data_IF_734672952736
#
_entry.id   IF_734672952736
#
_cell.length_a   1.000
_cell.length_b   1.000
_cell.length_c   1.000
_cell.angle_alpha   90.00
_cell.angle_beta   90.00
_cell.angle_gamma   90.00
#
_symmetry.space_group_name_H-M   'P 1'
#
loop_
_entity.id
_entity.type
_entity.pdbx_description
1 polymer ?
#
# COMPACT_ATOMS: atom_id res chain seq x y z
N UNK A 1 2.28 -49.35 -17.83
CA UNK A 1 2.05 -48.10 -18.70
C UNK A 1 1.04 -47.32 -18.37
N UNK A 2 1.45 -46.16 -17.35
CA UNK A 2 -0.01 -45.22 -17.19
C UNK A 2 0.25 -43.64 -17.47
N UNK A 3 -0.81 -43.57 -18.53
CA UNK A 3 -0.80 -41.66 -19.11
C UNK A 3 -1.08 -40.94 -17.63
N UNK A 4 -0.75 -40.07 -17.45
CA UNK A 4 -1.49 -38.94 -17.13
C UNK A 4 -2.54 -37.61 -17.94
N UNK A 5 -3.34 -37.39 -17.82
CA UNK A 5 -3.84 -36.23 -18.24
C UNK A 5 -4.42 -35.42 -17.29
N UNK A 6 -3.87 -34.06 -17.10
CA UNK A 6 -4.27 -32.95 -17.28
C UNK A 6 -4.22 -32.17 -15.31
N UNK A 7 -3.29 -31.63 -15.01
CA UNK A 7 -3.43 -30.78 -14.34
C UNK A 7 -4.87 -29.50 -13.97
N UNK A 8 -5.61 -30.05 -13.74
CA UNK A 8 -6.59 -29.15 -12.71
C UNK A 8 -6.91 -27.83 -13.36
N UNK A 9 -8.12 -27.91 -13.76
CA UNK A 9 -8.79 -26.34 -14.21
C UNK A 9 -9.59 -25.58 -12.54
N UNK A 10 -9.23 -24.60 -12.46
CA UNK A 10 -9.55 -23.83 -11.52
C UNK A 10 -11.11 -23.91 -11.08
N UNK A 11 -11.54 -24.67 -9.97
CA UNK A 11 -12.47 -24.36 -9.45
C UNK A 11 -13.20 -23.31 -9.55
N UNK A 12 -14.47 -23.08 -9.78
CA UNK A 12 -15.65 -22.01 -9.81
C UNK A 12 -16.65 -22.15 -8.88
N UNK A 13 -16.26 -20.71 -7.91
CA UNK A 13 -17.37 -20.44 -6.91
C UNK A 13 -18.75 -21.63 -7.13
N UNK A 14 -19.01 -21.98 -6.25
CA UNK A 14 -20.23 -22.57 -6.27
C UNK A 14 -21.51 -21.58 -5.84
N UNK A 15 -22.48 -21.44 -7.07
CA UNK A 15 -23.34 -20.57 -7.08
C UNK A 15 -24.45 -21.23 -6.65
N UNK A 16 -25.23 -20.94 -5.14
CA UNK A 16 -26.25 -21.15 -4.52
C UNK A 16 -26.59 -21.04 -3.25
N UNK A 17 -27.52 -20.23 -2.96
CA UNK A 17 -28.36 -19.47 -1.59
C UNK A 17 -28.77 -20.59 -0.74
N UNK A 18 -28.07 -21.21 -0.07
CA UNK A 18 -29.17 -21.63 1.30
C UNK A 18 -29.09 -20.90 2.60
N UNK A 19 -30.38 -20.46 3.23
CA UNK A 19 -30.63 -19.88 3.95
C UNK A 19 -30.45 -20.78 5.46
N UNK A 20 -29.23 -21.08 6.12
CA UNK A 20 -29.31 -21.93 7.12
C UNK A 20 -28.98 -20.51 7.93
N UNK A 21 -29.78 -20.10 8.64
CA UNK A 21 -29.99 -18.43 9.95
C UNK A 21 -29.52 -19.42 11.24
N UNK A 22 -27.80 -19.95 11.00
CA UNK A 22 -27.04 -19.74 12.22
C UNK A 22 -26.81 -18.29 12.25
N UNK A 23 -27.78 -17.64 13.75
CA UNK A 23 -27.19 -16.42 13.99
C UNK A 23 -25.67 -16.66 14.49
N UNK A 24 -24.94 -15.84 13.55
CA UNK A 24 -23.05 -15.55 14.17
C UNK A 24 -23.83 -14.56 15.26
N UNK A 25 -22.96 -14.62 16.47
CA UNK A 25 -23.33 -13.83 17.39
C UNK A 25 -22.13 -12.59 17.32
N UNK A 26 -22.50 -10.62 16.91
CA UNK A 26 -21.67 -10.27 16.83
C UNK A 26 -20.45 -10.11 15.92
N UNK A 27 -21.01 -10.01 14.46
CA UNK A 27 -20.04 -9.41 13.28
C UNK A 27 -19.92 -7.91 13.82
N UNK A 28 -18.65 -8.04 14.86
CA UNK A 28 -18.27 -6.32 15.11
C UNK A 28 -17.61 -6.36 13.47
N UNK A 29 -18.13 -4.80 13.14
CA UNK A 29 -18.03 -4.43 11.78
C UNK A 29 -16.56 -4.24 11.76
N UNK A 30 -15.80 -4.84 11.15
CA UNK A 30 -13.87 -5.07 11.46
C UNK A 30 -13.83 -3.59 10.43
N UNK A 31 -14.74 -3.28 9.79
CA UNK A 31 -14.31 -1.86 9.43
C UNK A 31 -14.30 -0.46 10.61
N UNK A 32 -14.96 -0.71 11.25
CA UNK A 32 -14.96 0.26 12.79
C UNK A 32 -13.79 0.07 13.61
N UNK A 33 -13.24 -0.97 13.64
CA UNK A 33 -12.14 -2.10 14.33
C UNK A 33 -11.02 -1.00 12.90
N UNK A 34 -11.21 -1.15 11.77
CA UNK A 34 -10.15 -0.48 10.91
C UNK A 34 -9.91 0.98 11.30
N UNK A 35 -10.75 1.43 11.30
CA UNK A 35 -11.08 2.78 11.45
C UNK A 35 -10.86 3.04 12.45
N UNK A 36 -11.00 2.62 13.97
CA UNK A 36 -10.05 3.30 14.89
C UNK A 36 -8.59 3.07 15.01
N UNK A 37 -8.34 2.21 14.95
CA UNK A 37 -6.87 1.49 14.53
C UNK A 37 -5.93 2.72 13.77
N UNK A 38 -6.63 2.85 12.21
CA UNK A 38 -5.79 3.88 11.20
C UNK A 38 -5.77 5.37 12.15
N UNK A 39 -6.91 5.75 13.02
CA UNK A 39 -6.77 6.91 13.17
C UNK A 39 -5.56 7.31 14.70
N UNK A 40 -4.88 6.53 15.17
CA UNK A 40 -4.23 5.72 16.46
C UNK A 40 -2.88 6.26 15.89
N UNK A 41 -2.80 5.83 14.61
CA UNK A 41 -1.23 5.93 13.93
C UNK A 41 -0.75 6.95 13.78
N UNK A 42 0.65 7.62 14.68
CA UNK A 42 0.97 9.13 14.44
C UNK A 42 1.97 8.87 13.12
N UNK A 43 1.94 10.03 12.44
CA UNK A 43 2.82 9.99 11.04
C UNK A 43 4.22 9.61 11.38
N UNK A 44 4.87 8.70 11.04
CA UNK A 44 6.38 8.93 10.84
C UNK A 44 6.93 9.38 9.73
N UNK A 45 7.59 10.68 10.50
CA UNK A 45 8.12 11.28 9.48
C UNK A 45 9.65 11.00 9.16
N UNK A 46 10.15 10.12 9.89
CA UNK A 46 11.17 9.30 9.85
C UNK A 46 11.58 8.38 8.50
N UNK A 47 10.22 7.59 8.66
CA UNK A 47 9.80 6.78 7.86
C UNK A 47 9.80 7.12 6.34
N UNK A 48 9.26 8.22 6.15
CA UNK A 48 8.32 9.01 4.81
C UNK A 48 9.47 9.83 4.35
N UNK A 49 10.81 10.17 5.17
CA UNK A 49 11.92 10.76 4.64
C UNK A 49 12.67 9.95 4.02
N UNK A 50 13.08 8.69 4.67
CA UNK A 50 13.91 7.56 4.15
C UNK A 50 12.90 6.76 2.85
N UNK A 51 11.89 6.82 2.81
CA UNK A 51 10.91 6.13 1.89
C UNK A 51 11.03 6.86 0.41
N UNK A 52 10.86 8.74 0.75
CA UNK A 52 11.58 9.59 -0.29
C UNK A 52 12.66 9.44 -0.77
N UNK A 53 13.72 9.35 -0.42
CA UNK A 53 15.32 8.84 -0.23
C UNK A 53 15.73 8.00 -1.36
N UNK A 54 14.58 6.75 -0.44
CA UNK A 54 15.04 5.72 -1.72
C UNK A 54 14.34 5.66 -2.87
N UNK A 55 13.06 6.57 -2.96
CA UNK A 55 12.45 6.29 -4.22
C UNK A 55 13.08 7.23 -5.43
N UNK A 56 14.16 8.31 -4.60
CA UNK A 56 15.21 9.13 -5.35
C UNK A 56 16.34 8.17 -5.77
N UNK A 57 16.68 7.38 -4.96
CA UNK A 57 18.05 6.11 -5.58
C UNK A 57 17.88 5.39 -6.54
N UNK A 58 16.13 5.13 -7.03
CA UNK A 58 15.58 4.07 -7.81
C UNK A 58 15.42 4.59 -8.76
N UNK A 59 14.69 5.81 -9.24
CA UNK A 59 14.98 6.93 -10.01
C UNK A 59 16.37 6.99 -10.72
N UNK A 60 17.09 7.13 -9.73
CA UNK A 60 18.31 7.38 -10.66
C UNK A 60 19.07 6.41 -11.15
N UNK A 61 19.02 5.11 -10.31
CA UNK A 61 19.14 4.04 -11.16
C UNK A 61 18.21 3.39 -12.59
N UNK A 62 17.64 4.21 -12.85
CA UNK A 62 15.97 3.25 -13.28
C UNK A 62 16.80 3.66 -14.67
N UNK A 63 16.53 2.22 -15.68
CA UNK A 63 17.34 1.97 -17.13
C UNK A 63 16.78 3.10 -18.35
N UNK A 64 15.08 2.64 -17.85
CA UNK A 64 13.95 2.98 -18.67
C UNK A 64 13.98 4.29 -19.07
N UNK A 65 14.19 5.39 -18.38
CA UNK A 65 13.97 7.00 -18.40
C UNK A 65 15.01 7.71 -18.88
N UNK A 66 14.38 8.93 -19.65
CA UNK A 66 15.81 9.31 -19.86
C UNK A 66 16.11 10.36 -18.87
N UNK A 67 17.18 10.99 -18.96
CA UNK A 67 17.58 11.96 -17.76
C UNK A 67 17.00 13.03 -17.14
N UNK A 68 15.90 13.59 -18.76
CA UNK A 68 15.11 14.95 -18.51
C UNK A 68 14.12 14.16 -17.50
N UNK A 69 13.69 12.67 -17.64
CA UNK A 69 12.78 12.47 -16.84
C UNK A 69 12.98 11.81 -15.54
N UNK A 70 14.26 11.46 -15.00
CA UNK A 70 15.06 11.17 -14.09
C UNK A 70 15.16 12.35 -13.06
N UNK A 71 15.71 13.81 -13.79
CA UNK A 71 15.74 14.92 -13.22
C UNK A 71 14.21 15.64 -13.09
N UNK A 72 12.80 15.71 -13.64
CA UNK A 72 11.88 15.59 -13.35
C UNK A 72 11.50 14.83 -11.94
N UNK A 73 11.42 13.92 -12.03
CA UNK A 73 11.18 12.83 -11.11
C UNK A 73 11.59 13.15 -9.76
N UNK A 74 13.19 13.52 -9.90
CA UNK A 74 14.28 13.54 -8.26
C UNK A 74 13.81 14.80 -7.98
N UNK A 75 13.51 15.82 -8.91
CA UNK A 75 12.75 17.30 -8.33
C UNK A 75 11.58 17.22 -7.74
N UNK A 76 10.43 16.30 -8.29
CA UNK A 76 9.30 15.96 -7.86
C UNK A 76 9.53 15.24 -6.27
N UNK A 77 10.30 14.24 -5.69
CA UNK A 77 10.32 13.76 -4.97
C UNK A 77 11.20 14.48 -3.46
N UNK A 78 12.92 15.83 -4.06
CA UNK A 78 12.85 16.64 -3.76
C UNK A 78 12.08 17.29 -3.04
N UNK A 79 11.10 18.14 -3.60
CA UNK A 79 10.27 19.20 -2.75
C UNK A 79 9.07 18.51 -2.56
N UNK A 80 8.83 17.23 -2.44
CA UNK A 80 8.05 16.83 -1.13
C UNK A 80 8.73 16.58 0.25
N UNK A 81 10.43 16.10 0.00
CA UNK A 81 10.76 15.97 1.39
C UNK A 81 11.10 17.08 1.92
N UNK A 82 11.07 18.11 1.20
CA UNK A 82 11.36 19.67 2.11
C UNK A 82 9.92 20.17 2.70
N UNK A 83 8.95 19.96 1.74
CA UNK A 83 7.73 19.95 2.67
C UNK A 83 7.53 18.83 3.84
N UNK A 84 8.07 18.06 4.10
CA UNK A 84 8.11 17.18 5.76
C UNK A 84 9.03 17.74 5.82
N UNK A 85 10.14 18.29 5.87
CA UNK A 85 10.84 19.02 6.61
C UNK A 85 10.38 20.16 7.26
N UNK A 86 9.47 21.42 6.32
CA UNK A 86 9.02 22.49 6.91
C UNK A 86 7.74 22.06 7.59
N UNK A 87 6.58 21.01 7.19
CA UNK A 87 5.77 20.74 8.08
C UNK A 87 5.93 20.64 9.12
N UNK A 88 6.88 20.12 9.84
CA UNK A 88 7.35 19.53 10.47
C UNK A 88 7.41 20.95 11.93
N UNK A 89 8.18 21.94 11.64
CA UNK A 89 8.44 23.24 12.20
C UNK A 89 6.50 23.93 12.80
N UNK A 90 5.65 23.54 12.05
CA UNK A 90 4.71 24.46 12.44
C UNK A 90 3.76 24.01 13.49
N UNK A 91 3.89 22.34 13.60
CA UNK A 91 3.60 21.43 14.86
C UNK A 91 4.47 21.95 16.65
N UNK A 92 4.45 23.23 16.48
CA UNK A 92 4.29 24.04 17.72
C UNK A 92 4.11 25.06 18.49
N UNK A 93 3.53 24.55 19.56
CA UNK A 93 2.44 25.06 20.91
C UNK A 93 2.50 26.83 20.96
#
# INVERSE_FOLDING_TARGET
MSEPPASQQPAQPPTGPDRDQRAVPGGHDKREEIARATRRTPRDLAAERAFLQNKIDIVRTHSTLTEAQKQQAIAGLQRELRKLSQGADEDRP
#
